data_IF_546960591390
#
_entry.id   IF_546960591390
#
_cell.length_a   1.000
_cell.length_b   1.000
_cell.length_c   1.000
_cell.angle_alpha   90.00
_cell.angle_beta   90.00
_cell.angle_gamma   90.00
#
_symmetry.space_group_name_H-M   'P 1'
#
loop_
_entity.id
_entity.type
_entity.pdbx_description
1 polymer ?
#
# COMPACT_ATOMS: atom_id res chain seq x y z
N UNK A 1 -9.87 3.09 -18.69
CA UNK A 1 -10.63 2.63 -17.53
C UNK A 1 -9.23 3.07 -16.32
N UNK A 2 -9.13 2.78 -15.17
CA UNK A 2 -8.10 3.05 -14.41
C UNK A 2 -7.99 2.01 -13.76
N UNK A 3 -6.90 1.71 -13.45
CA UNK A 3 -6.37 0.52 -13.06
C UNK A 3 -6.98 -0.34 -12.04
N UNK A 4 -7.26 0.33 -11.09
CA UNK A 4 -8.30 -0.02 -9.70
C UNK A 4 -9.87 -0.68 -10.23
N UNK A 5 -10.43 -0.55 -11.39
CA UNK A 5 -11.57 -0.57 -12.05
C UNK A 5 -11.43 -2.21 -12.49
N UNK A 6 -10.42 -2.24 -13.54
CA UNK A 6 -9.98 -3.04 -14.60
C UNK A 6 -9.79 -4.47 -13.17
N UNK A 7 -8.87 -4.09 -12.44
CA UNK A 7 -8.46 -5.30 -11.25
C UNK A 7 -10.06 -5.94 -10.74
N UNK A 8 -11.04 -4.73 -10.02
CA UNK A 8 -11.89 -4.86 -9.83
C UNK A 8 -13.10 -5.82 -10.52
N UNK A 9 -13.25 -5.54 -11.99
CA UNK A 9 -14.38 -6.23 -12.30
C UNK A 9 -13.74 -7.92 -12.95
N UNK A 10 -12.27 -7.63 -13.14
CA UNK A 10 -11.44 -9.09 -13.03
C UNK A 10 -12.06 -10.04 -11.82
N UNK A 11 -11.83 -9.28 -10.46
CA UNK A 11 -11.87 -10.30 -9.21
C UNK A 11 -13.30 -10.96 -9.26
N UNK A 12 -14.56 -9.64 -9.94
CA UNK A 12 -16.05 -9.90 -9.94
C UNK A 12 -16.26 -11.21 -10.76
N UNK A 13 -15.89 -11.31 -11.91
CA UNK A 13 -15.61 -11.99 -13.17
C UNK A 13 -15.03 -14.01 -12.50
N UNK A 14 -14.09 -13.68 -11.83
CA UNK A 14 -13.24 -14.84 -10.83
C UNK A 14 -14.42 -15.49 -9.77
N UNK A 15 -15.37 -14.76 -9.27
CA UNK A 15 -16.04 -15.11 -7.94
C UNK A 15 -15.24 -14.22 -6.77
N UNK A 16 -14.42 -13.37 -6.92
CA UNK A 16 -14.16 -12.74 -5.37
C UNK A 16 -14.58 -11.70 -5.83
N UNK A 17 -16.07 -11.31 -5.84
CA UNK A 17 -16.91 -10.16 -6.01
C UNK A 17 -16.40 -9.10 -4.56
N UNK A 18 -16.83 -9.75 -3.61
CA UNK A 18 -16.49 -9.12 -2.64
C UNK A 18 -15.21 -8.39 -2.24
N UNK A 19 -13.98 -8.82 -2.88
CA UNK A 19 -12.45 -8.11 -2.67
C UNK A 19 -12.78 -6.66 -3.98
N UNK A 20 -13.88 -6.61 -4.94
CA UNK A 20 -13.88 -5.77 -6.11
C UNK A 20 -14.05 -4.65 -5.50
N UNK A 21 -14.83 -4.01 -4.14
CA UNK A 21 -14.84 -2.98 -3.87
C UNK A 21 -13.00 -2.07 -3.53
N UNK A 22 -12.45 -3.13 -2.46
CA UNK A 22 -11.32 -2.89 -1.97
C UNK A 22 -10.31 -2.22 -3.20
N UNK A 23 -10.37 -3.20 -4.06
CA UNK A 23 -9.62 -2.70 -5.19
C UNK A 23 -9.56 -1.96 -6.13
N UNK A 24 -11.12 -1.13 -6.46
CA UNK A 24 -11.72 -0.07 -6.99
C UNK A 24 -11.23 0.87 -6.32
N UNK A 25 -11.28 1.07 -4.90
CA UNK A 25 -11.05 2.20 -3.60
C UNK A 25 -9.70 2.24 -3.55
N UNK A 26 -8.82 1.99 -4.32
CA UNK A 26 -7.23 2.26 -3.69
C UNK A 26 -5.81 2.98 -5.04
N UNK A 27 -7.23 4.10 -5.41
CA UNK A 27 -6.00 4.50 -6.60
C UNK A 27 -4.72 5.50 -5.97
N UNK A 28 -3.82 5.21 -6.78
CA UNK A 28 -2.79 5.53 -6.71
C UNK A 28 -2.02 7.26 -6.77
N UNK A 29 -3.19 8.07 -7.01
CA UNK A 29 -2.79 9.38 -7.11
C UNK A 29 -3.13 9.72 -6.02
N UNK A 30 -3.92 9.36 -5.17
CA UNK A 30 -5.22 9.96 -4.20
C UNK A 30 -4.33 10.71 -2.49
N UNK A 31 -3.07 10.35 -2.44
CA UNK A 31 -2.57 10.63 -1.50
C UNK A 31 -1.54 12.24 -1.94
N UNK A 32 -1.78 12.82 -3.27
CA UNK A 32 -1.07 13.65 -3.65
C UNK A 32 -1.68 14.73 -3.52
N UNK A 33 -2.95 14.80 -3.84
CA UNK A 33 -4.50 16.07 -3.83
C UNK A 33 -5.45 15.93 -2.17
N UNK A 34 -5.15 17.06 -2.05
CA UNK A 34 -5.65 18.04 -0.77
C UNK A 34 -6.95 17.24 -0.14
N UNK A 35 -8.29 17.16 -1.28
CA UNK A 35 -8.94 17.51 -1.66
C UNK A 35 -9.60 15.65 -1.52
N UNK A 36 -8.70 15.18 -2.33
CA UNK A 36 -9.40 14.08 -2.59
C UNK A 36 -9.11 12.96 -2.00
N UNK A 37 -7.34 13.26 -0.96
CA UNK A 37 -6.85 12.73 0.26
C UNK A 37 -8.23 12.84 1.43
N UNK A 38 -8.73 13.97 1.89
CA UNK A 38 -9.42 14.37 3.23
C UNK A 38 -10.93 13.63 2.86
N UNK A 39 -11.51 13.52 1.58
CA UNK A 39 -12.71 12.62 1.36
C UNK A 39 -12.48 11.14 1.09
N UNK A 40 -11.37 10.96 0.96
CA UNK A 40 -11.42 9.59 0.45
C UNK A 40 -10.85 9.03 1.79
N UNK A 41 -10.19 9.48 2.64
CA UNK A 41 -9.97 9.21 4.19
C UNK A 41 -11.10 8.99 5.10
N UNK A 42 -11.93 9.52 4.90
CA UNK A 42 -13.28 9.25 5.74
C UNK A 42 -14.37 8.59 5.43
N UNK A 43 -13.91 8.45 4.24
CA UNK A 43 -15.06 7.45 3.46
C UNK A 43 -14.90 6.21 3.15
N UNK A 44 -13.35 5.33 3.05
CA UNK A 44 -12.40 4.43 2.78
C UNK A 44 -12.85 3.73 4.34
N UNK A 45 -13.25 2.52 3.83
CA UNK A 45 -13.08 1.72 4.62
C UNK A 45 -12.29 0.62 5.41
N UNK A 46 -12.07 0.30 6.36
CA UNK A 46 -10.54 -0.51 6.60
C UNK A 46 -9.89 -1.22 5.71
N UNK A 47 -10.87 -2.35 4.76
CA UNK A 47 -11.03 -3.05 3.50
C UNK A 47 -9.83 -2.09 2.82
N UNK A 48 -10.36 -0.69 2.57
CA UNK A 48 -9.60 -0.24 1.22
C UNK A 48 -8.47 0.68 1.57
N UNK A 49 -8.13 0.87 2.83
CA UNK A 49 -7.95 1.07 4.12
C UNK A 49 -5.74 -0.08 3.84
N UNK A 50 -6.57 -0.97 3.91
CA UNK A 50 -5.56 -2.07 3.69
C UNK A 50 -4.66 -2.48 2.21
N UNK A 51 -6.00 -2.43 1.47
CA UNK A 51 -5.43 -2.75 -0.10
C UNK A 51 -4.67 -1.52 -0.30
N UNK A 52 -4.99 -0.16 0.05
CA UNK A 52 -4.14 0.93 -0.75
C UNK A 52 -3.21 0.68 -0.27
N UNK A 53 -2.86 0.41 1.27
CA UNK A 53 -1.54 0.54 1.89
C UNK A 53 -0.55 -0.41 1.55
N UNK A 54 -1.32 -1.63 1.34
CA UNK A 54 -0.66 -3.15 0.77
C UNK A 54 -0.21 -2.59 -0.99
N UNK A 55 -0.90 -2.01 -1.65
CA UNK A 55 -0.12 -1.55 -3.38
C UNK A 55 0.49 -0.76 -3.14
N UNK A 56 0.73 0.20 -2.36
CA UNK A 56 1.78 0.81 -2.00
C UNK A 56 3.02 0.33 -2.07
N UNK A 57 2.97 -0.52 -0.78
CA UNK A 57 4.49 -1.35 -1.06
C UNK A 57 5.12 -2.55 -1.17
N UNK A 58 3.77 -3.06 -2.78
CA UNK A 58 4.01 -3.91 -2.93
C UNK A 58 4.74 -3.88 -4.24
N UNK A 59 6.31 -4.06 -4.18
CA UNK A 59 7.18 -4.31 -5.52
C UNK A 59 7.85 -5.48 -5.71
N UNK A 60 9.19 -5.32 -6.96
CA UNK A 60 9.33 -6.84 -6.25
C UNK A 60 10.31 -7.42 -4.82
N UNK A 61 10.04 -6.45 -3.71
CA UNK A 61 10.74 -6.38 -2.60
C UNK A 61 9.24 -5.72 -1.86
N UNK A 62 9.26 -6.10 -0.22
CA UNK A 62 8.21 -5.48 0.35
C UNK A 62 9.42 -4.54 1.14
N UNK A 63 9.14 -2.87 0.66
CA UNK A 63 9.68 -1.57 1.36
C UNK A 63 8.21 -1.38 2.57
N UNK A 64 9.14 -0.44 3.06
CA UNK A 64 8.32 0.27 3.75
C UNK A 64 7.81 1.48 3.26
N UNK A 65 6.90 2.04 3.67
CA UNK A 65 6.26 2.99 2.70
C UNK A 65 7.39 4.24 2.93
N UNK A 66 7.95 4.55 4.07
CA UNK A 66 8.99 5.82 3.53
C UNK A 66 9.81 5.07 2.57
N UNK A 67 10.52 4.24 2.72
CA UNK A 67 11.02 3.52 1.65
C UNK A 67 11.04 3.87 0.46
N UNK A 68 9.62 3.24 0.10
CA UNK A 68 9.01 3.51 -1.34
C UNK A 68 9.06 4.48 -1.54
N UNK A 69 8.33 5.82 -0.92
CA UNK A 69 8.32 6.99 -1.62
C UNK A 69 9.88 7.67 -1.69
N UNK A 70 10.54 7.47 -0.84
CA UNK A 70 12.05 7.82 -1.22
C UNK A 70 12.96 6.84 -2.80
N UNK A 71 12.50 6.33 -3.25
CA UNK A 71 12.77 5.43 -4.53
C UNK A 71 11.64 5.74 -5.42
N UNK A 72 10.84 6.19 -5.57
CA UNK A 72 9.64 6.68 -6.01
C UNK A 72 10.46 7.96 -6.66
N UNK A 73 10.85 8.80 -5.44
CA UNK A 73 11.77 10.39 -5.53
C UNK A 73 12.76 10.36 -6.21
N UNK A 74 13.05 9.31 -5.97
CA UNK A 74 14.31 8.87 -6.75
C UNK A 74 14.57 8.57 -8.15
N UNK A 75 13.53 7.98 -8.65
CA UNK A 75 13.57 7.30 -9.96
C UNK A 75 12.73 8.53 -11.03
N UNK A 76 11.55 9.38 -10.05
CA UNK A 76 10.75 9.86 -11.12
C UNK A 76 10.75 11.46 -10.30
N UNK A 77 11.99 12.13 -10.49
CA UNK A 77 12.27 13.35 -9.85
C UNK A 77 10.96 13.99 -10.61
N UNK A 78 10.48 14.28 -11.49
CA UNK A 78 9.25 15.22 -12.12
C UNK A 78 7.97 14.96 -11.18
N UNK A 79 7.63 13.95 -10.39
CA UNK A 79 6.95 13.59 -9.26
C UNK A 79 7.26 14.34 -8.07
N UNK A 80 8.47 14.79 -7.65
CA UNK A 80 8.91 14.93 -6.33
C UNK A 80 8.19 15.65 -5.37
N UNK A 81 7.70 16.70 -6.24
CA UNK A 81 6.68 17.55 -5.53
C UNK A 81 5.40 16.85 -4.87
N UNK A 82 4.66 16.11 -5.49
CA UNK A 82 3.94 14.91 -5.02
C UNK A 82 3.68 14.47 -4.61
N UNK A 83 5.11 13.62 -4.59
CA UNK A 83 5.49 12.55 -3.46
C UNK A 83 5.68 13.21 -2.01
N UNK A 84 6.39 14.63 -1.97
CA UNK A 84 6.83 14.89 -1.22
C UNK A 84 5.31 15.49 -0.34
N UNK A 85 4.06 16.08 -0.73
CA UNK A 85 2.93 15.96 -0.40
C UNK A 85 2.29 14.92 0.31
N UNK A 86 2.61 13.90 -0.54
CA UNK A 86 1.97 12.40 -0.23
C UNK A 86 2.51 11.96 1.49
N UNK A 87 3.72 11.94 1.33
CA UNK A 87 4.38 11.63 2.43
C UNK A 87 3.66 11.31 3.86
N UNK A 88 3.27 12.49 4.48
CA UNK A 88 2.70 13.05 5.34
C UNK A 88 1.36 12.27 5.75
N UNK A 89 0.68 11.73 4.11
CA UNK A 89 -0.68 10.74 4.44
C UNK A 89 -0.44 9.62 4.29
N UNK A 90 0.71 9.36 3.84
CA UNK A 90 1.16 7.84 3.62
C UNK A 90 1.70 7.29 4.96
N UNK A 91 2.25 7.88 5.69
CA UNK A 91 2.36 7.66 6.83
C UNK A 91 1.01 8.14 8.06
N UNK A 92 0.03 8.63 7.47
CA UNK A 92 -1.02 8.79 8.01
C UNK A 92 -1.83 7.32 8.32
N UNK A 93 -1.59 6.50 6.77
CA UNK A 93 -2.62 5.62 6.26
C UNK A 93 -1.27 4.52 6.75
N UNK A 94 -0.26 4.39 7.03
CA UNK A 94 0.55 3.37 7.68
C UNK A 94 -0.17 2.97 9.18
N UNK A 95 0.21 3.74 9.90
CA UNK A 95 -0.75 3.69 11.56
C UNK A 95 -2.01 3.74 11.44
N UNK A 96 -2.83 3.94 10.45
CA UNK A 96 -4.26 3.51 10.48
C UNK A 96 -4.72 1.97 10.03
N UNK A 97 -4.10 1.80 9.54
CA UNK A 97 -3.81 -0.06 9.00
C UNK A 97 -2.89 -0.39 10.05
N UNK A 98 -2.00 -0.19 10.52
CA UNK A 98 -1.20 -0.86 11.52
C UNK A 98 -1.51 -1.05 12.95
N UNK A 99 -2.21 0.32 13.52
CA UNK A 99 -2.99 0.38 14.82
C UNK A 99 -4.61 -0.32 14.94
N UNK A 100 -5.00 -0.77 13.37
CA UNK A 100 -6.33 -1.81 13.14
C UNK A 100 -5.71 -3.15 12.73
N UNK A 101 -4.66 -3.31 12.85
CA UNK A 101 -3.65 -4.97 13.55
C UNK A 101 -3.51 -4.97 14.15
N UNK A 102 -3.00 -4.45 14.90
CA UNK A 102 -1.98 -4.38 16.74
C UNK A 102 -0.96 -4.74 16.35
N UNK A 103 -0.23 -3.95 15.45
CA UNK A 103 1.12 -4.30 14.57
C UNK A 103 2.05 -2.65 14.76
N UNK A 104 3.30 -2.34 14.38
CA UNK A 104 3.75 -1.28 14.59
C UNK A 104 4.10 -1.33 13.06
N UNK A 105 4.25 -0.36 11.92
CA UNK A 105 4.98 -0.22 10.65
C UNK A 105 6.18 -1.28 10.54
N UNK A 106 7.32 -1.41 11.52
CA UNK A 106 8.82 -2.01 11.13
C UNK A 106 8.46 -3.65 11.41
N UNK A 107 7.53 -4.17 12.19
CA UNK A 107 6.90 -5.39 12.04
C UNK A 107 6.49 -6.12 11.08
N UNK A 108 5.83 -5.74 9.50
CA UNK A 108 5.42 -5.75 8.55
C UNK A 108 6.31 -5.70 7.82
N UNK A 109 6.54 -7.39 7.57
CA UNK A 109 7.11 -8.24 6.58
C UNK A 109 6.52 -9.08 6.01
N UNK A 110 7.24 -9.44 4.89
CA UNK A 110 6.53 -10.69 4.33
C UNK A 110 6.59 -11.97 4.52
N UNK A 111 5.29 -12.21 5.00
CA UNK A 111 5.36 -14.09 5.19
C UNK A 111 5.80 -14.95 4.70
N UNK A 112 6.50 -15.72 5.08
CA UNK A 112 7.88 -16.84 4.43
C UNK A 112 7.09 -17.82 3.28
N UNK A 113 5.42 -18.27 3.69
CA UNK A 113 4.52 -18.58 2.77
C UNK A 113 4.75 -17.86 1.20
N UNK A 114 4.86 -16.72 1.52
CA UNK A 114 4.22 -15.61 0.62
C UNK A 114 5.70 -15.69 -0.36
N UNK A 115 6.73 -16.09 0.14
CA UNK A 115 7.93 -16.49 -1.04
C UNK A 115 8.13 -17.53 -1.33
N UNK A 116 7.75 -18.61 -1.38
CA UNK A 116 7.42 -20.42 -1.19
C UNK A 116 6.74 -20.26 -2.12
N UNK A 117 5.53 -19.84 -2.39
CA UNK A 117 4.27 -19.02 -3.39
C UNK A 117 4.63 -18.84 -4.39
N UNK A 118 5.53 -17.79 -4.78
CA UNK A 118 6.22 -17.20 -5.52
C UNK A 118 7.53 -17.21 -6.24
N UNK A 119 7.91 -18.78 -5.19
CA UNK A 119 9.10 -19.29 -6.13
C UNK A 119 10.43 -17.61 -5.72
N UNK A 120 10.12 -16.91 -4.98
CA UNK A 120 11.32 -15.92 -4.28
C UNK A 120 12.52 -16.21 -3.43
N UNK A 121 13.55 -15.99 -3.43
CA UNK A 121 14.59 -16.30 -2.75
C UNK A 121 14.40 -15.23 -1.10
N UNK A 122 14.34 -16.58 0.27
CA UNK A 122 14.44 -15.91 1.82
C UNK A 122 14.31 -14.37 1.60
N UNK A 123 13.55 -13.59 2.16
CA UNK A 123 13.78 -12.00 2.62
C UNK A 123 14.47 -11.87 3.77
N UNK A 124 15.52 -11.26 3.66
CA UNK A 124 16.26 -10.81 4.97
C UNK A 124 15.92 -9.92 6.35
N UNK A 125 15.47 -10.33 6.94
CA UNK A 125 14.37 -9.24 8.04
C UNK A 125 15.72 -8.05 8.24
N UNK A 126 14.63 -7.25 8.10
CA UNK A 126 15.83 -6.05 8.58
C UNK A 126 16.34 -6.33 9.74
N UNK A 127 17.77 -6.00 10.30
CA UNK A 127 18.59 -5.95 11.08
C UNK A 127 18.04 -4.62 12.65
N UNK A 128 17.55 -5.43 13.65
CA UNK A 128 17.01 -4.35 14.62
C UNK A 128 15.29 -4.92 15.08
N UNK A 129 15.13 -5.95 15.68
CA UNK A 129 14.10 -6.17 16.64
C UNK A 129 14.94 -7.11 18.11
N UNK A 130 15.47 -6.15 18.61
CA UNK A 130 16.10 -6.59 20.24
C UNK A 130 15.32 -6.48 20.78
N UNK A 131 14.67 -7.76 21.69
CA UNK A 131 14.05 -8.11 23.06
C UNK A 131 12.77 -7.41 23.30
#
# INVERSE_FOLDING_TARGET
MGHGHAGAQWLREQGYGELARAVAGHPVTRLADDREYAEWMTRATPEIRLVAYADKRATDRLLSLRARLDDMERRHPEHAAALRRARPRAERLERAVCDAAGVQPEQVARLPWAGEALGLPPDRQPDGAAA
#
